data_IF_070076829155
#
_entry.id   IF_070076829155
#
_cell.length_a   1.000
_cell.length_b   1.000
_cell.length_c   1.000
_cell.angle_alpha   90.00
_cell.angle_beta   90.00
_cell.angle_gamma   90.00
#
_symmetry.space_group_name_H-M   'P 1'
#
loop_
_entity.id
_entity.type
_entity.pdbx_description
1 polymer ?
#
# COMPACT_ATOMS: atom_id res chain seq x y z
N UNK A 1 11.61 51.62 -38.92
CA UNK A 1 12.33 50.86 -38.56
C UNK A 1 11.32 50.11 -37.80
N UNK A 2 11.09 48.50 -38.86
CA UNK A 2 10.57 47.75 -38.48
C UNK A 2 11.10 46.95 -36.94
N UNK A 3 10.61 46.25 -36.16
CA UNK A 3 10.45 45.64 -34.99
C UNK A 3 10.95 44.33 -35.09
N UNK A 4 11.15 43.42 -34.60
CA UNK A 4 11.19 42.06 -34.66
C UNK A 4 10.32 41.14 -33.87
N UNK A 5 9.73 40.47 -34.93
CA UNK A 5 8.46 39.60 -34.40
C UNK A 5 9.22 38.19 -33.27
N UNK A 6 9.61 38.31 -32.56
CA UNK A 6 10.05 37.24 -31.36
C UNK A 6 9.09 36.00 -31.68
N UNK A 7 9.48 34.82 -32.20
CA UNK A 7 9.37 33.69 -32.29
C UNK A 7 8.95 32.97 -30.80
N UNK A 8 8.17 33.05 -29.99
CA UNK A 8 7.98 32.47 -28.91
C UNK A 8 7.05 31.12 -29.72
N UNK A 9 7.50 30.13 -29.92
CA UNK A 9 6.54 28.98 -30.43
C UNK A 9 7.08 27.80 -30.07
N UNK A 10 8.41 27.20 -30.06
CA UNK A 10 9.08 25.96 -29.40
C UNK A 10 9.41 25.48 -28.68
N UNK A 11 9.52 26.03 -27.73
CA UNK A 11 9.97 25.51 -26.00
C UNK A 11 9.24 25.12 -25.31
N UNK A 12 8.13 25.53 -25.53
CA UNK A 12 6.67 24.81 -24.44
C UNK A 12 6.03 23.41 -24.69
N UNK A 13 6.28 23.39 -25.81
CA UNK A 13 5.69 21.65 -26.50
C UNK A 13 6.34 20.47 -25.32
N UNK A 14 8.03 19.78 -25.18
CA UNK A 14 8.82 18.78 -24.71
C UNK A 14 8.27 19.33 -23.45
N UNK A 15 8.32 20.51 -22.86
CA UNK A 15 8.12 20.71 -21.32
C UNK A 15 7.15 20.11 -20.97
N UNK A 16 5.44 20.67 -21.20
CA UNK A 16 4.69 19.92 -21.27
C UNK A 16 4.21 18.31 -21.47
N UNK A 17 5.24 17.84 -22.40
CA UNK A 17 4.90 16.26 -22.58
C UNK A 17 5.56 15.60 -21.34
N UNK A 18 7.04 16.06 -20.85
CA UNK A 18 8.12 15.64 -19.54
C UNK A 18 6.99 15.99 -18.86
N UNK A 19 6.44 17.21 -18.00
CA UNK A 19 5.19 17.15 -16.84
C UNK A 19 4.01 16.89 -17.20
N UNK A 20 3.56 15.91 -18.23
CA UNK A 20 2.92 15.48 -18.15
C UNK A 20 3.19 13.81 -17.70
N UNK A 21 4.61 13.52 -18.22
CA UNK A 21 4.75 12.08 -17.77
C UNK A 21 5.39 11.76 -16.26
N UNK A 22 6.12 13.01 -15.72
CA UNK A 22 6.10 13.18 -14.26
C UNK A 22 5.18 12.77 -13.73
N UNK A 23 3.82 13.51 -13.82
CA UNK A 23 3.06 13.41 -13.24
C UNK A 23 2.44 11.66 -13.03
N UNK A 24 2.03 11.53 -14.39
CA UNK A 24 1.63 9.63 -14.61
C UNK A 24 2.59 9.08 -13.49
N UNK A 25 3.90 9.14 -13.64
CA UNK A 25 4.85 8.13 -12.92
C UNK A 25 4.44 8.90 -11.31
N UNK A 26 4.45 9.70 -10.61
CA UNK A 26 3.58 10.44 -9.47
C UNK A 26 2.06 9.52 -8.86
N UNK A 27 1.43 9.61 -10.04
CA UNK A 27 0.50 8.68 -9.72
C UNK A 27 0.46 7.14 -9.66
N UNK A 28 1.67 6.84 -11.02
CA UNK A 28 1.49 5.23 -10.44
C UNK A 28 2.16 5.16 -9.74
N UNK A 29 3.09 5.47 -8.94
CA UNK A 29 4.04 5.41 -7.48
C UNK A 29 3.15 5.27 -5.91
N UNK A 30 2.11 6.55 -6.23
CA UNK A 30 1.20 6.62 -5.08
C UNK A 30 0.24 5.54 -5.39
N UNK A 31 -0.22 4.76 -6.31
CA UNK A 31 -1.54 3.76 -6.59
C UNK A 31 -0.40 2.42 -5.56
N UNK A 32 1.14 2.22 -5.49
CA UNK A 32 1.49 1.20 -5.17
C UNK A 32 1.74 1.13 -3.48
N UNK A 33 1.67 2.40 -2.45
CA UNK A 33 1.72 2.68 -1.75
C UNK A 33 0.20 2.10 -0.24
N UNK A 34 -0.13 1.49 -0.97
CA UNK A 34 -1.03 0.40 -0.23
C UNK A 34 -0.48 -0.14 1.23
N UNK A 35 -0.36 0.86 2.09
CA UNK A 35 0.59 0.06 3.16
C UNK A 35 -0.38 -1.30 4.15
N UNK A 36 0.92 -1.79 4.93
CA UNK A 36 0.30 -2.57 5.88
C UNK A 36 0.60 -2.05 7.18
N UNK A 37 -0.48 -2.14 7.76
CA UNK A 37 -0.59 -1.50 9.45
C UNK A 37 -0.42 -2.82 10.34
N UNK A 38 1.10 -2.82 10.77
CA UNK A 38 1.11 -3.80 12.00
C UNK A 38 0.70 -2.72 13.47
N UNK A 39 0.07 -3.65 14.25
CA UNK A 39 -0.54 -3.20 16.02
C UNK A 39 0.56 -4.60 16.71
N UNK A 40 1.47 -3.81 17.82
CA UNK A 40 2.39 -4.81 18.43
C UNK A 40 1.24 -4.95 19.58
N UNK A 41 0.88 -6.01 20.29
CA UNK A 41 0.61 -6.08 21.70
C UNK A 41 1.40 -6.83 22.68
N UNK A 42 1.73 -6.19 23.63
CA UNK A 42 2.68 -6.74 24.63
C UNK A 42 1.98 -7.34 25.80
N UNK A 43 2.27 -8.62 26.41
CA UNK A 43 1.28 -8.50 27.84
C UNK A 43 2.63 -8.44 28.99
N UNK A 44 2.89 -7.39 29.42
CA UNK A 44 3.76 -7.60 30.42
C UNK A 44 3.49 -8.23 31.77
N UNK A 45 2.53 -8.52 32.09
CA UNK A 45 2.00 -8.98 33.72
C UNK A 45 1.69 -10.73 33.32
N UNK A 46 2.22 -11.48 31.71
CA UNK A 46 1.57 -12.98 31.89
C UNK A 46 3.15 -13.78 32.21
N UNK A 47 2.90 -15.24 32.85
CA UNK A 47 3.94 -16.13 32.94
C UNK A 47 4.21 -17.07 31.99
N UNK A 48 3.14 -16.59 30.74
CA UNK A 48 2.89 -17.33 29.51
C UNK A 48 3.50 -16.37 27.94
N UNK A 49 5.30 -16.89 27.66
CA UNK A 49 5.50 -16.10 26.33
C UNK A 49 4.64 -16.36 25.34
N UNK A 50 4.05 -17.61 25.16
CA UNK A 50 3.21 -17.86 23.89
C UNK A 50 1.36 -17.00 24.04
N UNK A 51 1.63 -16.26 24.88
CA UNK A 51 0.68 -15.56 25.00
C UNK A 51 0.74 -14.06 24.12
N UNK A 52 1.76 -13.66 23.88
CA UNK A 52 2.46 -12.73 23.30
C UNK A 52 2.42 -12.84 21.55
N UNK A 53 1.43 -11.83 21.14
CA UNK A 53 1.79 -11.59 19.69
C UNK A 53 1.06 -10.41 19.54
N UNK A 54 1.43 -9.97 17.75
CA UNK A 54 0.67 -8.95 16.97
C UNK A 54 -0.67 -9.01 16.46
N UNK A 55 -1.40 -8.18 16.28
CA UNK A 55 -2.64 -8.35 15.07
C UNK A 55 -1.85 -7.71 14.41
N UNK A 56 -1.97 -8.52 12.76
CA UNK A 56 -0.96 -8.33 11.31
C UNK A 56 -2.71 -7.95 10.92
N UNK A 57 -2.64 -6.33 10.05
CA UNK A 57 -3.81 -5.94 9.35
C UNK A 57 -3.09 -6.35 8.16
N UNK A 58 -3.85 -7.02 7.08
CA UNK A 58 -3.33 -7.51 5.75
C UNK A 58 -4.53 -6.90 4.68
N UNK A 59 -4.78 -6.16 4.39
CA UNK A 59 -5.32 -4.89 3.52
C UNK A 59 -5.19 -5.80 2.20
N UNK A 60 -6.16 -6.75 1.58
CA UNK A 60 -6.27 -7.18 0.22
C UNK A 60 -7.51 -6.53 -0.51
N UNK A 61 -7.04 -7.01 -2.05
CA UNK A 61 -8.07 -5.88 -3.23
C UNK A 61 -9.02 -6.97 -3.56
N UNK A 62 -9.75 -7.15 -3.54
CA UNK A 62 -10.86 -8.28 -3.89
C UNK A 62 -11.80 -7.30 -5.19
N UNK A 63 -12.35 -7.89 -5.96
CA UNK A 63 -13.26 -8.20 -7.06
C UNK A 63 -14.52 -8.38 -6.11
N UNK A 64 -15.03 -7.87 -6.02
CA UNK A 64 -16.93 -8.05 -5.52
C UNK A 64 -17.91 -7.88 -6.58
N UNK A 65 -18.92 -8.01 -6.28
CA UNK A 65 -20.50 -7.66 -7.41
C UNK A 65 -21.33 -6.98 -5.90
N UNK A 66 -21.20 -5.85 -6.88
CA UNK A 66 -22.24 -4.58 -6.05
C UNK A 66 -23.33 -4.34 -6.48
N UNK A 67 -24.31 -4.73 -6.10
CA UNK A 67 -25.77 -3.94 -6.26
C UNK A 67 -26.15 -2.51 -6.34
N UNK A 68 -26.11 -1.83 -7.75
CA UNK A 68 -26.45 -0.64 -7.33
C UNK A 68 -27.75 -0.55 -8.35
N UNK A 69 -28.69 0.71 -7.95
CA UNK A 69 -29.92 1.23 -8.42
C UNK A 69 -29.69 2.19 -9.44
N UNK A 70 -29.88 1.94 -10.61
CA UNK A 70 -29.60 3.19 -11.57
C UNK A 70 -30.75 4.17 -12.00
N UNK A 71 -30.40 5.05 -11.76
CA UNK A 71 -31.29 6.22 -11.67
C UNK A 71 -32.05 6.36 -13.21
N UNK A 72 -33.23 5.64 -13.69
CA UNK A 72 -34.40 6.16 -14.75
C UNK A 72 -35.14 6.73 -14.76
N UNK A 73 -36.11 6.26 -15.71
CA UNK A 73 -38.06 6.40 -15.19
C UNK A 73 -38.24 5.20 -14.27
N UNK A 74 -37.92 4.46 -14.16
CA UNK A 74 -38.09 3.47 -13.02
C UNK A 74 -36.82 2.79 -12.43
N UNK A 75 -36.45 2.68 -11.40
CA UNK A 75 -35.00 1.82 -10.64
C UNK A 75 -34.96 0.25 -11.30
N UNK A 76 -33.51 0.32 -12.06
CA UNK A 76 -33.02 -0.50 -12.53
C UNK A 76 -32.02 -1.27 -11.61
N UNK A 77 -31.99 -2.46 -10.55
CA UNK A 77 -31.07 -3.07 -10.30
C UNK A 77 -30.05 -3.43 -11.23
N UNK A 78 -28.57 -3.06 -11.06
CA UNK A 78 -27.72 -3.65 -12.02
C UNK A 78 -26.47 -4.13 -11.02
N UNK A 79 -26.13 -5.24 -11.57
CA UNK A 79 -24.69 -5.87 -11.02
C UNK A 79 -23.31 -4.84 -11.30
N UNK A 80 -22.35 -4.68 -10.71
CA UNK A 80 -21.40 -3.91 -11.12
C UNK A 80 -20.04 -4.85 -10.38
N UNK A 81 -19.11 -5.17 -11.06
CA UNK A 81 -17.94 -5.96 -10.39
C UNK A 81 -17.08 -4.32 -9.82
N UNK A 82 -16.75 -4.36 -8.41
CA UNK A 82 -16.04 -3.26 -7.98
C UNK A 82 -14.94 -4.11 -7.35
N UNK A 83 -13.56 -3.13 -7.05
CA UNK A 83 -12.83 -3.62 -6.57
C UNK A 83 -12.85 -2.94 -5.26
N UNK A 84 -12.66 -3.58 -4.20
CA UNK A 84 -13.05 -2.99 -2.07
C UNK A 84 -12.01 -3.39 -1.41
N UNK A 85 -11.42 -2.66 -1.12
CA UNK A 85 -10.01 -3.44 -0.09
C UNK A 85 -11.03 -3.70 1.05
N UNK A 86 -10.64 -5.26 1.28
CA UNK A 86 -10.93 -6.12 2.66
C UNK A 86 -9.58 -6.25 3.56
N UNK A 87 -10.19 -5.80 4.46
CA UNK A 87 -9.11 -5.76 5.48
C UNK A 87 -9.08 -7.35 6.67
N UNK A 88 -8.18 -8.28 6.35
CA UNK A 88 -8.25 -9.41 7.11
C UNK A 88 -7.06 -9.01 8.39
N UNK A 89 -7.54 -9.13 9.69
CA UNK A 89 -6.84 -9.42 10.64
C UNK A 89 -6.40 -10.47 11.08
N UNK A 90 -5.30 -10.64 11.39
CA UNK A 90 -4.36 -12.44 11.46
C UNK A 90 -3.74 -11.64 12.94
N UNK A 91 -3.92 -12.73 13.95
CA UNK A 91 -3.53 -12.87 14.94
C UNK A 91 -2.14 -13.80 14.81
N UNK A 92 -0.70 -12.79 15.04
CA UNK A 92 0.78 -13.35 14.82
C UNK A 92 1.21 -13.95 15.87
N UNK A 93 1.76 -14.75 16.24
CA UNK A 93 2.67 -15.13 17.76
C UNK A 93 3.86 -14.45 17.52
N UNK A 94 4.58 -14.17 18.29
CA UNK A 94 5.86 -13.45 19.00
C UNK A 94 6.48 -14.78 17.94
N UNK A 95 8.35 -14.68 17.19
CA UNK A 95 8.96 -16.04 17.02
C UNK A 95 9.32 -16.16 18.59
N UNK A 96 9.53 -17.45 19.04
CA UNK A 96 10.36 -17.93 20.05
C UNK A 96 11.79 -17.22 20.20
N UNK A 97 11.83 -17.05 21.25
CA UNK A 97 13.10 -16.18 22.00
C UNK A 97 14.29 -17.24 21.53
N UNK A 98 15.26 -16.94 20.70
CA UNK A 98 16.24 -17.55 20.38
C UNK A 98 16.79 -18.47 21.43
N UNK A 99 16.74 -19.93 21.01
CA UNK A 99 17.47 -20.62 22.07
C UNK A 99 19.40 -19.93 22.44
N UNK A 100 19.69 -20.73 23.52
CA UNK A 100 20.89 -20.26 23.64
C UNK A 100 22.23 -20.91 22.64
N UNK A 101 21.97 -21.66 22.54
CA UNK A 101 22.55 -22.52 21.59
C UNK A 101 22.86 -21.62 19.98
N UNK A 102 21.33 -20.84 19.76
CA UNK A 102 21.01 -20.39 17.81
C UNK A 102 22.33 -18.81 18.63
N UNK A 103 22.04 -18.16 19.48
CA UNK A 103 22.63 -16.80 19.98
C UNK A 103 24.16 -17.06 20.18
N UNK A 104 24.82 -17.89 20.14
CA UNK A 104 26.21 -18.11 19.70
C UNK A 104 26.38 -18.43 18.78
N UNK A 105 26.04 -19.04 17.61
CA UNK A 105 26.13 -19.06 16.38
C UNK A 105 25.99 -17.69 15.43
N UNK A 106 25.13 -16.84 15.58
CA UNK A 106 24.92 -15.46 15.36
C UNK A 106 26.33 -14.36 15.84
N UNK A 107 26.97 -15.07 16.96
CA UNK A 107 27.85 -14.41 17.23
C UNK A 107 29.14 -14.64 16.72
N UNK A 108 29.56 -15.82 16.33
CA UNK A 108 30.41 -16.36 15.40
C UNK A 108 29.96 -15.58 14.06
N UNK A 109 29.43 -15.59 13.36
CA UNK A 109 28.96 -14.92 12.08
C UNK A 109 29.10 -13.79 11.93
N UNK A 110 28.77 -12.90 13.04
CA UNK A 110 29.26 -11.48 13.02
C UNK A 110 30.67 -10.96 13.16
N UNK A 111 31.50 -12.08 13.74
CA UNK A 111 33.16 -11.62 14.56
C UNK A 111 33.88 -12.56 13.23
N UNK A 112 33.35 -12.77 11.80
CA UNK A 112 34.30 -12.98 11.00
C UNK A 112 34.70 -11.92 9.68
#
# INVERSE_FOLDING_TARGET
>A
MPRPIIKEGALAFPLRRLTAMLLLLCLAVSCCLGGKTTTIVRHTDTLEPQADGFWANKTTWNARWVKYWRTKKIYEPVWKKVWTPTVHNEWVPLPNAPTEWEWEQEKGHHAR
#
